data_IF_120074423769
#
_entry.id   IF_120074423769
#
_cell.length_a   1.000
_cell.length_b   1.000
_cell.length_c   1.000
_cell.angle_alpha   90.00
_cell.angle_beta   90.00
_cell.angle_gamma   90.00
#
_symmetry.space_group_name_H-M   'P 1'
#
loop_
_entity.id
_entity.type
_entity.pdbx_description
1 polymer ?
#
# COMPACT_ATOMS: atom_id res chain seq x y z
N UNK A 1 28.84 -7.59 -22.19
CA UNK A 1 28.21 -6.63 -22.83
C UNK A 1 27.33 -7.46 -23.70
N UNK A 2 26.45 -7.75 -22.39
CA UNK A 2 25.05 -8.60 -23.05
C UNK A 2 23.67 -7.74 -22.30
N UNK A 3 22.63 -6.99 -22.46
CA UNK A 3 22.13 -6.25 -22.14
C UNK A 3 20.79 -7.88 -21.41
N UNK A 4 20.94 -7.95 -20.26
CA UNK A 4 19.86 -9.39 -19.79
C UNK A 4 18.66 -8.62 -19.48
N UNK A 5 18.02 -9.22 -20.69
CA UNK A 5 16.76 -8.49 -20.88
C UNK A 5 15.69 -8.89 -19.51
N UNK A 6 15.78 -10.10 -18.85
CA UNK A 6 15.27 -10.50 -18.07
C UNK A 6 15.30 -9.69 -16.77
N UNK A 7 16.58 -8.97 -16.45
CA UNK A 7 16.91 -7.96 -15.11
C UNK A 7 16.04 -6.37 -15.96
N UNK A 8 15.71 -6.27 -16.88
CA UNK A 8 15.27 -5.22 -17.25
C UNK A 8 13.43 -6.03 -17.29
N UNK A 9 13.08 -6.60 -17.62
CA UNK A 9 11.53 -7.33 -17.33
C UNK A 9 11.44 -7.56 -15.93
N UNK A 10 12.13 -7.85 -15.13
CA UNK A 10 11.88 -7.67 -13.20
C UNK A 10 11.95 -6.49 -13.23
N UNK A 11 12.86 -5.53 -13.13
CA UNK A 11 12.78 -4.10 -12.66
C UNK A 11 11.99 -3.58 -13.27
N UNK A 12 10.88 -4.08 -14.49
CA UNK A 12 9.67 -3.75 -14.86
C UNK A 12 8.58 -3.51 -14.02
N UNK A 13 8.74 -4.94 -13.38
CA UNK A 13 7.67 -5.78 -12.60
C UNK A 13 7.40 -5.39 -11.28
N UNK A 14 8.95 -4.80 -11.15
CA UNK A 14 8.85 -4.05 -9.77
C UNK A 14 8.31 -2.65 -9.65
N UNK A 15 8.27 -2.25 -10.85
CA UNK A 15 7.27 -0.46 -10.61
C UNK A 15 6.45 -0.80 -10.96
N UNK A 16 5.52 -1.73 -11.65
CA UNK A 16 4.25 -2.28 -11.76
C UNK A 16 4.21 -2.53 -10.36
N UNK A 17 4.41 -2.90 -9.60
CA UNK A 17 4.29 -3.82 -8.08
C UNK A 17 4.22 -2.30 -7.29
N UNK A 18 5.19 -1.63 -7.34
CA UNK A 18 5.36 -0.52 -6.22
C UNK A 18 4.09 0.38 -7.08
N UNK A 19 3.57 0.91 -8.16
CA UNK A 19 2.72 1.73 -9.06
C UNK A 19 0.98 1.08 -8.55
N UNK A 20 0.82 -0.42 -8.21
CA UNK A 20 -0.28 -0.72 -7.42
C UNK A 20 -0.26 -0.44 -6.36
N UNK A 21 0.77 -0.61 -5.63
CA UNK A 21 0.79 -0.52 -4.26
C UNK A 21 0.22 0.81 -3.61
N UNK A 22 0.71 2.12 -5.02
CA UNK A 22 0.32 3.86 -4.69
C UNK A 22 -1.63 3.64 -5.09
N UNK A 23 -1.63 2.74 -6.27
CA UNK A 23 -3.49 2.83 -6.34
C UNK A 23 -3.95 2.37 -5.41
N UNK A 24 -3.77 1.01 -4.54
CA UNK A 24 -4.36 0.84 -3.31
C UNK A 24 -4.48 1.41 -2.26
N UNK A 25 -3.08 2.45 -1.99
CA UNK A 25 -3.44 3.63 -0.87
C UNK A 25 -3.96 4.49 -1.32
N UNK A 26 -4.25 5.13 -2.25
CA UNK A 26 -5.10 6.26 -2.67
C UNK A 26 -6.45 5.56 -2.88
N UNK A 27 -6.64 4.80 -3.34
CA UNK A 27 -8.47 3.88 -2.84
C UNK A 27 -8.65 4.20 -1.74
N UNK A 28 -7.79 3.56 -0.27
CA UNK A 28 -7.91 4.04 0.67
C UNK A 28 -7.71 4.79 1.34
N UNK A 29 -7.37 5.79 0.63
CA UNK A 29 -7.97 7.37 1.17
C UNK A 29 -8.62 7.78 0.95
N UNK A 30 -9.33 7.46 -0.33
CA UNK A 30 -10.71 8.14 -1.12
C UNK A 30 -11.76 7.19 -0.64
N UNK A 31 -11.80 6.30 -0.27
CA UNK A 31 -13.04 5.09 0.26
C UNK A 31 -13.02 5.18 2.11
N UNK A 32 -12.04 4.46 2.65
CA UNK A 32 -12.40 4.36 3.88
C UNK A 32 -11.92 5.48 4.83
N UNK A 33 -11.10 6.31 4.49
CA UNK A 33 -11.30 7.83 4.57
C UNK A 33 -12.03 9.01 4.53
N UNK A 34 -13.08 8.69 3.47
CA UNK A 34 -13.81 9.50 2.75
C UNK A 34 -13.28 11.05 1.90
N UNK A 35 -11.72 10.63 1.82
CA UNK A 35 -11.20 12.26 1.28
C UNK A 35 -11.78 12.21 -0.69
N UNK A 36 -12.90 11.43 -0.87
CA UNK A 36 -13.41 12.09 -2.13
C UNK A 36 -14.59 13.16 -1.93
N UNK A 37 -14.89 13.76 -1.12
CA UNK A 37 -15.55 15.24 -0.77
C UNK A 37 -15.24 15.67 0.21
N UNK A 38 -13.81 16.75 0.15
CA UNK A 38 -13.09 17.88 0.85
C UNK A 38 -14.36 18.89 1.18
N UNK A 39 -14.51 18.97 2.17
CA UNK A 39 -16.05 20.26 2.81
C UNK A 39 -14.89 21.49 2.74
N UNK A 40 -13.82 21.89 2.92
CA UNK A 40 -13.49 22.94 3.18
C UNK A 40 -13.31 23.75 1.25
N UNK A 41 -13.49 25.29 1.75
CA UNK A 41 -14.29 25.82 0.51
C UNK A 41 -13.01 27.18 -0.17
N UNK A 42 -11.72 27.36 0.95
CA UNK A 42 -10.36 27.70 0.20
C UNK A 42 -8.90 27.13 0.38
N UNK A 43 -8.60 27.15 -0.78
CA UNK A 43 -7.50 26.50 -1.08
C UNK A 43 -6.54 26.24 0.14
N UNK A 44 -6.15 27.09 1.14
CA UNK A 44 -5.42 27.10 1.94
C UNK A 44 -5.98 25.63 3.09
N UNK A 45 -7.13 25.78 3.20
CA UNK A 45 -7.48 24.76 4.21
C UNK A 45 -8.39 23.65 3.53
N UNK A 46 -7.78 23.54 2.07
CA UNK A 46 -7.97 22.46 1.58
C UNK A 46 -7.01 21.54 1.19
N UNK A 47 -5.37 22.03 1.65
CA UNK A 47 -4.26 21.42 1.62
C UNK A 47 -4.03 21.13 2.65
N UNK A 48 -4.60 21.85 4.01
CA UNK A 48 -4.45 21.47 5.43
C UNK A 48 -5.44 20.08 5.63
N UNK A 49 -6.97 20.10 4.94
CA UNK A 49 -7.35 18.70 5.19
C UNK A 49 -6.80 17.83 4.46
N UNK A 50 -6.06 17.82 2.88
CA UNK A 50 -5.70 16.66 2.58
C UNK A 50 -4.40 16.42 3.27
N UNK A 51 -3.54 16.95 4.13
CA UNK A 51 -1.93 16.96 4.60
C UNK A 51 -2.98 15.98 6.25
N UNK A 52 -4.07 16.20 6.68
CA UNK A 52 -4.60 15.57 7.44
C UNK A 52 -4.80 14.39 7.85
N UNK A 53 -5.64 14.06 6.12
CA UNK A 53 -6.02 13.04 5.55
C UNK A 53 -4.71 11.77 5.72
N UNK A 54 -3.45 12.43 4.61
CA UNK A 54 -2.08 11.80 4.68
C UNK A 54 -1.45 11.73 6.16
N UNK A 55 -1.45 12.79 7.04
CA UNK A 55 -1.30 12.07 8.41
C UNK A 55 -2.36 10.81 9.43
N UNK A 56 -3.09 10.80 9.17
CA UNK A 56 -4.11 10.24 9.76
C UNK A 56 -3.82 8.45 9.11
N UNK A 57 -3.85 8.86 7.54
CA UNK A 57 -3.49 7.40 6.78
C UNK A 57 -2.17 6.62 7.41
N UNK A 58 -1.44 7.59 7.78
CA UNK A 58 0.26 7.25 7.70
C UNK A 58 -0.04 6.35 9.76
N UNK A 59 -0.34 7.61 10.19
CA UNK A 59 -0.71 6.76 11.77
C UNK A 59 -1.52 5.72 12.06
N UNK A 60 -2.53 5.14 11.46
CA UNK A 60 -3.33 3.83 11.23
C UNK A 60 -2.57 2.91 10.55
N UNK A 61 -1.81 3.05 9.44
CA UNK A 61 -0.80 1.96 9.11
C UNK A 61 0.40 1.57 9.72
N UNK A 62 1.18 2.78 10.63
CA UNK A 62 2.04 2.47 11.82
C UNK A 62 1.03 1.60 12.92
N UNK A 63 0.19 1.91 13.33
CA UNK A 63 -0.37 1.19 14.10
C UNK A 63 -1.00 -0.46 14.22
N UNK A 64 -1.21 -0.33 12.90
CA UNK A 64 -1.22 -1.89 12.83
C UNK A 64 -0.23 -2.42 12.02
N UNK A 65 0.82 -1.86 11.78
CA UNK A 65 2.31 -2.61 11.48
C UNK A 65 2.72 -2.76 12.92
N UNK A 66 2.37 -1.95 14.50
CA UNK A 66 3.18 -2.21 15.35
C UNK A 66 2.26 -3.35 16.10
N UNK A 67 0.93 -2.90 16.05
CA UNK A 67 0.26 -4.27 16.32
C UNK A 67 0.30 -5.47 16.23
N UNK A 68 0.66 -5.95 14.62
CA UNK A 68 1.34 -6.85 14.23
C UNK A 68 2.69 -7.37 14.55
N UNK A 69 3.62 -6.65 15.01
CA UNK A 69 5.27 -6.16 15.71
C UNK A 69 4.70 -7.13 16.99
N UNK A 70 3.93 -6.62 17.63
CA UNK A 70 3.92 -7.26 19.59
C UNK A 70 3.02 -8.10 19.89
N UNK A 71 1.71 -8.20 18.61
CA UNK A 71 1.18 -9.57 18.55
C UNK A 71 1.53 -10.37 18.10
N UNK A 72 2.33 -12.08 18.30
CA UNK A 72 2.66 -13.21 17.93
C UNK A 72 1.45 -13.94 16.68
N UNK A 73 1.11 -12.71 16.23
CA UNK A 73 0.71 -13.03 15.02
C UNK A 73 1.63 -12.72 13.89
N UNK A 74 2.37 -13.82 13.93
CA UNK A 74 3.16 -14.55 12.72
C UNK A 74 2.49 -14.71 11.55
N UNK A 75 3.22 -14.50 10.10
CA UNK A 75 2.59 -14.36 9.11
C UNK A 75 1.26 -15.60 8.85
N UNK A 76 0.26 -14.66 8.77
CA UNK A 76 -0.89 -15.69 8.33
C UNK A 76 -0.28 -16.43 6.99
N UNK A 77 -0.60 -17.67 7.25
CA UNK A 77 0.64 -18.71 6.62
C UNK A 77 0.20 -18.51 5.21
N UNK A 78 0.86 -18.50 4.10
CA UNK A 78 0.95 -17.60 2.85
C UNK A 78 -0.46 -18.71 2.16
N UNK A 79 -1.91 -18.21 1.84
CA UNK A 79 -2.58 -19.48 1.46
C UNK A 79 -2.12 -20.16 0.69
N UNK A 80 -1.01 -20.47 0.06
CA UNK A 80 -0.01 -21.38 -0.43
C UNK A 80 0.01 -22.71 0.61
N UNK A 81 0.44 -22.51 2.06
CA UNK A 81 0.25 -23.16 2.95
C UNK A 81 -0.46 -24.10 3.47
N UNK A 82 -1.72 -23.45 3.08
CA UNK A 82 -2.89 -23.64 3.56
C UNK A 82 -3.42 -24.89 2.16
N UNK A 83 -3.21 -24.66 0.65
CA UNK A 83 -3.70 -25.57 -0.05
C UNK A 83 -2.59 -26.31 -0.55
N UNK A 84 -1.18 -26.23 -0.37
CA UNK A 84 -0.40 -27.60 -0.79
C UNK A 84 -0.10 -26.88 -2.44
N UNK A 85 -0.36 -25.72 -2.53
CA UNK A 85 0.20 -25.03 -4.09
C UNK A 85 1.70 -25.05 -3.96
N UNK A 86 2.23 -25.85 -4.52
CA UNK A 86 4.19 -25.44 -4.90
C UNK A 86 3.96 -24.65 -6.05
N UNK A 87 4.53 -23.11 -5.59
CA UNK A 87 5.07 -22.25 -7.08
C UNK A 87 5.67 -22.92 -7.79
N UNK A 88 5.48 -23.41 -9.39
CA UNK A 88 6.95 -23.54 -10.39
C UNK A 88 7.47 -22.54 -10.38
N UNK A 89 8.97 -23.06 -10.59
CA UNK A 89 10.28 -22.34 -10.51
C UNK A 89 10.18 -21.57 -11.88
#
# INVERSE_FOLDING_TARGET
MLSTPWLAAVALANHYKQRWHIEINFNSLKTIMSMDHLRSKTPDMVHKEIAVHFLAYNLIRTLIAEACRNTALRRCEPWSAKHGVSRPR
#
